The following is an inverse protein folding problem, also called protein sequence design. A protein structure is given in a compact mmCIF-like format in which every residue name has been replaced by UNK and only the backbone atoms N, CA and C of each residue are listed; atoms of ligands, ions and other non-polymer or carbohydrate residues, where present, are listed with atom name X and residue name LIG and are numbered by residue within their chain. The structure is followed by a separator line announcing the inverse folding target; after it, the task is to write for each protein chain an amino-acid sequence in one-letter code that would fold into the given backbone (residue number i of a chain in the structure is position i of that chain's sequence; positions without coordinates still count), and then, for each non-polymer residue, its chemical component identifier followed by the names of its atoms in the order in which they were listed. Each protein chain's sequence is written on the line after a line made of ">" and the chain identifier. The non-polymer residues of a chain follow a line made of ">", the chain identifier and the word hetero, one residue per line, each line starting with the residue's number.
data_IF_067927621402
#
_entry.id   IF_067927621402
#
_cell.length_a   1.000
_cell.length_b   1.000
_cell.length_c   1.000
_cell.angle_alpha   90.00
_cell.angle_beta   90.00
_cell.angle_gamma   90.00
#
_symmetry.space_group_name_H-M   'P 1'
#
loop_
_entity.id
_entity.type
_entity.pdbx_description
1 polymer ?
2 polymer ?
3 polymer ?
4 polymer ?
5 polymer ?
6 non-polymer ?
7 non-polymer ?
8 water ?
#
loop_
_entity_poly.entity_id
_entity_poly.type
_entity_poly.pdbx_seq_one_letter_code
_entity_poly.pdbx_strand_id
1 'polydeoxyribonucleotide' '(DT)(DC)(DA)(DA)(DA)(DA)(DC)(DG)(DT)(DC)(DG)(DT)(DA)(DC)' ?
2 'polydeoxyribonucleotide' '(DT)(DC)(DA)(DA)(DA)(DA)(DC)(DT)(DG)(DC)(DG)(DT)(DA)(DC)' ?
4 'polydeoxyribonucleotide' '(DG)(DC)(DA)(DG)(DT)(DT)(DT)(DT)(DG)(DA)' ?
5 'polydeoxyribonucleotide' '(DG)(DA)(DC)(DG)(DT)(DT)(DT)(DT)(DG)(DA)' ?
#
# COMPACT_ATOMS: atom_id res chain seq x y z
N UNK C 1 -9.86 13.74 -23.18
CA UNK C 1 -8.89 13.63 -22.09
C UNK C 1 -8.18 12.27 -22.08
N UNK C 2 -7.01 12.21 -21.44
CA UNK C 2 -6.22 10.96 -21.37
C UNK C 2 -7.01 9.82 -20.74
N UNK C 3 -7.17 8.72 -21.45
CA UNK C 3 -7.95 7.62 -20.91
C UNK C 3 -7.08 6.42 -20.51
N UNK C 4 -6.90 6.23 -19.21
CA UNK C 4 -6.01 5.17 -18.71
C UNK C 4 -6.62 3.77 -18.82
N UNK C 5 -5.76 2.81 -19.09
CA UNK C 5 -6.09 1.40 -19.14
C UNK C 5 -6.66 0.85 -17.83
N UNK C 6 -7.64 -0.06 -17.92
CA UNK C 6 -8.28 -0.60 -16.72
C UNK C 6 -7.32 -1.37 -15.83
N UNK C 7 -6.55 -2.28 -16.44
CA UNK C 7 -5.60 -3.10 -15.70
C UNK C 7 -4.60 -2.24 -14.91
N UNK C 8 -4.24 -1.08 -15.46
CA UNK C 8 -3.34 -0.17 -14.78
C UNK C 8 -4.03 0.40 -13.56
N UNK C 9 -5.25 0.88 -13.78
CA UNK C 9 -6.03 1.50 -12.72
C UNK C 9 -6.33 0.54 -11.57
N UNK C 10 -6.53 -0.73 -11.88
CA UNK C 10 -6.80 -1.71 -10.85
C UNK C 10 -5.61 -1.88 -9.95
N UNK C 11 -4.45 -2.13 -10.53
CA UNK C 11 -3.23 -2.23 -9.75
C UNK C 11 -3.06 -0.93 -9.00
N UNK C 12 -3.12 0.18 -9.71
CA UNK C 12 -2.80 1.44 -9.07
C UNK C 12 -3.75 1.77 -7.92
N UNK C 13 -5.02 1.43 -8.09
CA UNK C 13 -5.97 1.68 -7.01
C UNK C 13 -5.56 0.95 -5.74
N UNK C 14 -5.05 -0.26 -5.90
CA UNK C 14 -4.69 -1.04 -4.75
C UNK C 14 -3.49 -0.44 -4.07
N UNK C 15 -2.56 0.07 -4.85
CA UNK C 15 -1.34 0.62 -4.29
C UNK C 15 -1.60 1.93 -3.52
N UNK C 16 -2.47 2.76 -4.09
CA UNK C 16 -2.85 4.02 -3.47
C UNK C 16 -3.55 3.75 -2.13
N UNK C 17 -4.47 2.79 -2.09
CA UNK C 17 -5.10 2.40 -0.83
C UNK C 17 -4.07 1.91 0.19
N UNK C 18 -2.92 1.49 -0.30
CA UNK C 18 -1.86 1.06 0.58
C UNK C 18 -0.95 2.18 1.01
N UNK C 19 -0.38 2.91 0.05
CA UNK C 19 0.67 3.87 0.35
C UNK C 19 0.40 5.25 -0.25
N UNK C 20 -0.78 5.43 -0.79
CA UNK C 20 -1.12 6.70 -1.40
C UNK C 20 -1.80 7.60 -0.39
N UNK C 21 -2.00 8.85 -0.77
CA UNK C 21 -2.68 9.76 0.13
C UNK C 21 -3.46 10.76 -0.68
N UNK C 22 -4.69 11.01 -0.27
CA UNK C 22 -5.50 11.99 -0.96
C UNK C 22 -5.87 13.09 -0.01
N UNK C 23 -5.34 14.28 -0.26
CA UNK C 23 -5.28 15.32 0.76
C UNK C 23 -6.01 16.58 0.36
N UNK C 24 -6.75 17.14 1.30
CA UNK C 24 -7.38 18.43 1.09
C UNK C 24 -6.97 19.37 2.20
N UNK C 25 -6.57 20.58 1.84
CA UNK C 25 -6.05 21.50 2.84
C UNK C 25 -6.64 22.89 2.71
N UNK C 26 -6.83 23.52 3.87
CA UNK C 26 -7.14 24.94 3.97
C UNK C 26 -5.86 25.58 4.50
N UNK C 27 -5.16 26.29 3.61
CA UNK C 27 -3.86 26.84 3.94
C UNK C 27 -3.99 28.33 4.20
N UNK C 28 -3.74 28.75 5.45
CA UNK C 28 -3.77 30.17 5.76
C UNK C 28 -2.75 30.91 4.91
N UNK C 29 -3.25 31.75 4.00
CA UNK C 29 -2.40 32.58 3.18
C UNK C 29 -3.01 33.95 2.99
N UNK C 30 -2.28 34.99 3.38
CA UNK C 30 -2.80 36.34 3.36
C UNK C 30 -3.03 36.89 1.95
N UNK C 31 -2.26 36.38 1.00
CA UNK C 31 -2.39 36.71 -0.42
C UNK C 31 -3.78 36.45 -1.02
N UNK C 32 -4.56 35.60 -0.37
CA UNK C 32 -5.81 35.06 -0.93
C UNK C 32 -7.09 35.75 -0.47
N UNK C 33 -8.10 35.75 -1.35
CA UNK C 33 -9.35 36.48 -1.12
C UNK C 33 -9.98 36.22 0.25
N UNK C 34 -10.18 34.96 0.61
CA UNK C 34 -10.69 34.66 1.93
C UNK C 34 -9.56 34.22 2.86
N UNK C 35 -8.38 34.79 2.62
CA UNK C 35 -7.22 34.65 3.50
C UNK C 35 -6.73 33.21 3.63
N UNK C 36 -7.22 32.35 2.75
CA UNK C 36 -6.95 30.92 2.79
C UNK C 36 -6.90 30.33 1.37
N UNK C 37 -5.98 29.37 1.16
CA UNK C 37 -5.98 28.62 -0.09
C UNK C 37 -6.60 27.22 0.07
N UNK C 38 -7.40 26.84 -0.91
CA UNK C 38 -7.83 25.45 -1.00
C UNK C 38 -6.85 24.66 -1.83
N UNK C 39 -6.22 23.67 -1.19
CA UNK C 39 -5.19 22.85 -1.82
C UNK C 39 -5.55 21.38 -1.89
N UNK C 40 -5.51 20.82 -3.09
CA UNK C 40 -5.72 19.39 -3.27
C UNK C 40 -4.42 18.71 -3.68
N UNK C 41 -4.12 17.57 -3.09
CA UNK C 41 -2.88 16.85 -3.43
C UNK C 41 -3.10 15.36 -3.51
N UNK C 42 -2.77 14.76 -4.65
CA UNK C 42 -2.70 13.30 -4.73
C UNK C 42 -1.25 12.88 -4.55
N UNK C 43 -0.99 11.85 -3.77
CA UNK C 43 0.37 11.58 -3.36
C UNK C 43 0.65 10.09 -3.23
N UNK C 44 1.75 9.61 -3.83
CA UNK C 44 2.20 8.26 -3.56
C UNK C 44 3.62 8.29 -3.03
N UNK C 45 3.77 7.90 -1.76
CA UNK C 45 5.05 7.82 -1.07
C UNK C 45 5.74 6.51 -1.33
N UNK C 46 7.07 6.52 -1.37
CA UNK C 46 7.86 5.30 -1.41
C UNK C 46 9.32 5.61 -1.08
N UNK C 47 9.98 4.65 -0.43
CA UNK C 47 11.39 4.74 -0.11
C UNK C 47 12.22 5.05 -1.36
N UNK C 48 13.07 6.07 -1.30
CA UNK C 48 13.81 6.55 -2.48
C UNK C 48 14.62 5.45 -3.18
N UNK C 49 15.08 4.46 -2.41
CA UNK C 49 15.72 3.31 -3.01
C UNK C 49 14.84 2.68 -4.11
N UNK C 50 13.53 2.85 -4.03
CA UNK C 50 12.60 2.29 -5.03
C UNK C 50 12.04 3.36 -5.91
N UNK C 51 12.69 4.51 -5.91
CA UNK C 51 12.34 5.68 -6.74
C UNK C 51 11.80 5.40 -8.15
N UNK C 52 12.23 4.30 -8.75
CA UNK C 52 11.93 4.02 -10.15
C UNK C 52 10.44 3.82 -10.34
N UNK C 53 9.81 3.31 -9.29
CA UNK C 53 8.37 3.04 -9.31
C UNK C 53 7.60 4.35 -9.43
N UNK C 54 7.98 5.33 -8.61
CA UNK C 54 7.34 6.63 -8.65
C UNK C 54 7.63 7.31 -9.98
N UNK C 55 8.86 7.18 -10.47
CA UNK C 55 9.20 7.81 -11.74
C UNK C 55 8.42 7.19 -12.91
N UNK C 56 8.11 5.90 -12.83
CA UNK C 56 7.32 5.26 -13.87
C UNK C 56 5.86 5.72 -13.83
N UNK C 57 5.37 6.11 -12.66
CA UNK C 57 4.02 6.65 -12.55
C UNK C 57 3.94 7.95 -13.31
N UNK C 58 5.01 8.72 -13.30
CA UNK C 58 5.00 9.97 -14.00
C UNK C 58 4.83 9.67 -15.49
N UNK C 59 5.53 8.64 -15.95
CA UNK C 59 5.43 8.23 -17.34
C UNK C 59 4.02 7.77 -17.67
N UNK C 60 3.45 6.89 -16.86
CA UNK C 60 2.15 6.30 -17.17
C UNK C 60 0.94 7.21 -16.90
N UNK C 61 0.93 7.93 -15.79
CA UNK C 61 -0.17 8.86 -15.56
C UNK C 61 -0.04 10.01 -16.54
N UNK C 62 1.20 10.26 -16.98
CA UNK C 62 1.47 11.26 -17.99
C UNK C 62 1.54 12.69 -17.49
N UNK C 63 1.39 12.88 -16.19
CA UNK C 63 1.48 14.19 -15.62
C UNK C 63 1.85 14.01 -14.14
N UNK C 64 2.37 15.05 -13.49
CA UNK C 64 2.80 14.93 -12.12
C UNK C 64 4.30 14.88 -12.03
N UNK C 65 4.84 14.88 -10.82
CA UNK C 65 6.28 14.83 -10.70
C UNK C 65 6.70 14.10 -9.45
N UNK C 66 7.99 13.81 -9.36
CA UNK C 66 8.51 13.11 -8.20
C UNK C 66 9.43 14.01 -7.39
N UNK C 67 9.20 14.13 -6.10
CA UNK C 67 10.18 14.85 -5.29
C UNK C 67 10.86 13.91 -4.31
N UNK C 68 12.18 13.98 -4.28
CA UNK C 68 12.98 13.18 -3.36
C UNK C 68 13.25 13.99 -2.09
N UNK C 69 12.84 13.45 -0.95
CA UNK C 69 13.00 14.13 0.34
C UNK C 69 13.85 13.28 1.28
N UNK C 70 15.14 13.16 1.01
CA UNK C 70 15.96 12.30 1.84
C UNK C 70 15.81 10.81 1.55
N UNK C 71 15.26 10.05 2.49
CA UNK C 71 15.20 8.60 2.28
C UNK C 71 13.83 8.16 1.71
N UNK C 72 13.00 9.13 1.39
CA UNK C 72 11.67 8.83 0.92
C UNK C 72 11.34 9.73 -0.25
N UNK C 73 10.65 9.20 -1.25
CA UNK C 73 10.22 10.03 -2.36
C UNK C 73 8.71 10.07 -2.46
N UNK C 74 8.20 11.05 -3.21
CA UNK C 74 6.78 11.21 -3.40
C UNK C 74 6.48 11.57 -4.82
N UNK C 75 5.54 10.86 -5.42
CA UNK C 75 4.91 11.34 -6.65
C UNK C 75 3.82 12.34 -6.23
N UNK C 76 3.80 13.47 -6.92
CA UNK C 76 2.89 14.54 -6.57
C UNK C 76 2.02 14.86 -7.76
N UNK C 77 0.71 14.95 -7.54
CA UNK C 77 -0.22 15.45 -8.55
C UNK C 77 -1.09 16.55 -7.95
N UNK C 78 -0.80 17.80 -8.32
CA UNK C 78 -1.50 18.95 -7.73
C UNK C 78 -2.32 19.77 -8.72
N UNK C 79 -1.89 19.82 -9.98
CA UNK C 79 -2.62 20.54 -11.03
C UNK C 79 -4.06 20.10 -11.09
N UNK C 80 -4.94 21.03 -10.76
CA UNK C 80 -6.32 20.73 -10.44
C UNK C 80 -7.08 20.01 -11.55
N UNK C 81 -6.75 20.23 -12.82
CA UNK C 81 -7.62 19.64 -13.81
C UNK C 81 -7.13 18.29 -14.34
N UNK C 82 -5.80 18.06 -14.40
CA UNK C 82 -5.40 16.66 -14.62
C UNK C 82 -5.77 15.77 -13.43
N UNK C 83 -5.76 16.36 -12.23
CA UNK C 83 -6.19 15.68 -11.02
C UNK C 83 -7.60 15.19 -11.22
N UNK C 84 -8.45 16.08 -11.71
CA UNK C 84 -9.83 15.71 -11.93
C UNK C 84 -9.97 14.53 -12.90
N UNK C 85 -9.24 14.57 -14.01
CA UNK C 85 -9.29 13.48 -14.98
C UNK C 85 -8.86 12.14 -14.39
N UNK C 86 -7.72 12.15 -13.71
CA UNK C 86 -7.15 10.94 -13.11
C UNK C 86 -8.01 10.35 -12.00
N UNK C 87 -8.36 11.17 -11.01
CA UNK C 87 -9.20 10.67 -9.92
C UNK C 87 -10.56 10.20 -10.42
N UNK C 88 -11.04 10.79 -11.50
CA UNK C 88 -12.30 10.34 -12.06
C UNK C 88 -12.19 8.89 -12.55
N UNK C 89 -11.08 8.52 -13.18
CA UNK C 89 -10.99 7.16 -13.68
C UNK C 89 -10.56 6.16 -12.61
N UNK C 90 -9.95 6.65 -11.55
CA UNK C 90 -9.42 5.77 -10.51
C UNK C 90 -10.49 5.41 -9.48
N UNK C 91 -11.23 6.43 -9.04
CA UNK C 91 -12.28 6.34 -8.04
C UNK C 91 -13.18 5.08 -8.06
N UNK C 92 -13.50 4.54 -9.24
CA UNK C 92 -14.32 3.33 -9.12
C UNK C 92 -13.59 2.08 -8.61
N UNK C 93 -12.27 2.12 -8.51
CA UNK C 93 -11.56 0.92 -8.10
C UNK C 93 -10.98 1.03 -6.71
N UNK C 94 -11.21 2.15 -6.05
CA UNK C 94 -10.64 2.37 -4.73
C UNK C 94 -11.59 1.83 -3.68
N UNK C 95 -11.05 1.10 -2.71
CA UNK C 95 -11.86 0.59 -1.61
C UNK C 95 -11.70 1.46 -0.38
N UNK C 96 -10.47 1.56 0.11
CA UNK C 96 -10.22 2.33 1.33
C UNK C 96 -10.37 3.85 1.13
N UNK C 97 -9.95 4.37 -0.02
CA UNK C 97 -9.91 5.84 -0.20
C UNK C 97 -10.91 6.37 -1.24
N UNK C 98 -12.02 5.69 -1.43
CA UNK C 98 -12.95 6.11 -2.46
C UNK C 98 -13.70 7.39 -2.03
N UNK C 99 -14.10 7.45 -0.76
CA UNK C 99 -14.87 8.60 -0.33
C UNK C 99 -14.04 9.88 -0.44
N UNK C 100 -12.77 9.84 0.00
CA UNK C 100 -11.88 10.98 -0.17
C UNK C 100 -11.81 11.39 -1.63
N UNK C 101 -11.65 10.41 -2.50
CA UNK C 101 -11.47 10.70 -3.91
C UNK C 101 -12.68 11.43 -4.46
N UNK C 102 -13.86 10.98 -4.09
CA UNK C 102 -15.10 11.58 -4.59
C UNK C 102 -15.34 12.97 -4.06
N UNK C 103 -14.96 13.23 -2.82
CA UNK C 103 -15.03 14.59 -2.31
C UNK C 103 -14.07 15.51 -3.06
N UNK C 104 -12.83 15.09 -3.24
CA UNK C 104 -11.86 15.94 -3.92
C UNK C 104 -12.37 16.30 -5.30
N UNK C 105 -13.00 15.33 -5.96
CA UNK C 105 -13.64 15.60 -7.24
C UNK C 105 -14.72 16.67 -7.08
N UNK C 106 -15.54 16.54 -6.04
CA UNK C 106 -16.64 17.47 -5.79
C UNK C 106 -16.13 18.89 -5.56
N UNK C 107 -15.14 19.02 -4.68
CA UNK C 107 -14.52 20.32 -4.39
C UNK C 107 -13.99 21.00 -5.65
N UNK C 108 -13.48 20.21 -6.58
CA UNK C 108 -12.88 20.77 -7.79
C UNK C 108 -13.93 21.44 -8.66
N UNK C 109 -15.11 20.84 -8.70
CA UNK C 109 -16.17 21.33 -9.56
C UNK C 109 -16.77 22.58 -8.95
N UNK C 110 -16.87 22.59 -7.63
CA UNK C 110 -17.45 23.71 -6.90
C UNK C 110 -16.42 24.73 -6.46
N UNK C 111 -15.36 24.90 -7.25
CA UNK C 111 -14.27 25.78 -6.83
C UNK C 111 -14.28 27.16 -7.52
N UNK C 112 -14.64 27.21 -8.82
CA UNK C 112 -14.87 28.56 -9.36
C UNK C 112 -15.93 29.29 -8.52
N UNK C 113 -17.05 28.62 -8.27
CA UNK C 113 -18.15 29.16 -7.50
C UNK C 113 -17.84 29.32 -6.01
N UNK C 114 -16.68 28.83 -5.57
CA UNK C 114 -16.30 28.94 -4.18
C UNK C 114 -15.63 30.27 -3.91
N UNK C 115 -15.35 30.99 -5.00
CA UNK C 115 -14.69 32.29 -4.93
C UNK C 115 -15.69 33.43 -4.82
N UNK C 116 -16.91 33.16 -5.27
CA UNK C 116 -18.01 34.12 -5.26
C UNK C 116 -18.42 34.55 -3.86
N UNK C 117 -18.72 33.57 -3.01
CA UNK C 117 -19.37 33.84 -1.74
C UNK C 117 -18.59 33.28 -0.57
N UNK C 118 -18.52 34.02 0.54
CA UNK C 118 -18.01 33.47 1.80
C UNK C 118 -18.89 32.34 2.34
N UNK C 119 -20.18 32.38 2.05
CA UNK C 119 -21.07 31.31 2.46
C UNK C 119 -20.75 30.03 1.70
N UNK C 120 -20.55 30.16 0.40
CA UNK C 120 -20.19 29.03 -0.45
C UNK C 120 -18.79 28.55 -0.11
N UNK C 121 -17.87 29.49 0.08
CA UNK C 121 -16.48 29.15 0.39
C UNK C 121 -16.40 28.43 1.71
N UNK C 122 -17.32 28.73 2.63
CA UNK C 122 -17.34 28.00 3.88
C UNK C 122 -17.86 26.58 3.66
N UNK C 123 -18.85 26.43 2.78
CA UNK C 123 -19.46 25.13 2.53
C UNK C 123 -18.44 24.14 1.98
N UNK C 124 -17.55 24.65 1.12
CA UNK C 124 -16.54 23.80 0.55
C UNK C 124 -15.49 23.46 1.60
N UNK C 125 -15.15 24.44 2.44
CA UNK C 125 -14.26 24.15 3.55
C UNK C 125 -14.78 22.97 4.38
N UNK C 126 -16.09 22.88 4.53
CA UNK C 126 -16.72 21.78 5.25
C UNK C 126 -16.34 20.42 4.66
N UNK C 127 -16.37 20.34 3.35
CA UNK C 127 -16.01 19.13 2.64
C UNK C 127 -14.59 18.66 2.98
N UNK C 128 -13.65 19.60 2.97
CA UNK C 128 -12.29 19.31 3.38
C UNK C 128 -12.24 18.66 4.77
N UNK C 129 -13.06 19.13 5.70
CA UNK C 129 -13.13 18.49 7.02
C UNK C 129 -13.41 17.01 6.85
N UNK C 130 -14.37 16.71 6.00
CA UNK C 130 -14.82 15.34 5.82
C UNK C 130 -13.68 14.47 5.29
N UNK C 131 -12.90 15.03 4.37
CA UNK C 131 -11.78 14.29 3.79
C UNK C 131 -10.76 13.97 4.88
N UNK C 132 -10.49 14.95 5.73
CA UNK C 132 -9.50 14.75 6.80
C UNK C 132 -10.01 13.80 7.87
N UNK C 133 -11.34 13.73 8.02
CA UNK C 133 -11.92 12.83 8.98
C UNK C 133 -11.77 11.39 8.51
N UNK C 134 -11.98 11.18 7.20
CA UNK C 134 -11.80 9.86 6.58
C UNK C 134 -10.33 9.40 6.59
N UNK C 135 -9.40 10.35 6.57
CA UNK C 135 -7.99 9.99 6.60
C UNK C 135 -7.53 9.66 8.02
N UNK C 136 -6.32 9.13 8.15
CA UNK C 136 -5.73 8.85 9.45
C UNK C 136 -5.12 10.12 10.01
N UNK C 137 -5.94 11.17 10.11
CA UNK C 137 -5.46 12.52 10.43
C UNK C 137 -4.95 12.62 11.85
N UNK C 138 -3.86 13.34 12.04
CA UNK C 138 -3.23 13.39 13.35
C UNK C 138 -2.75 14.80 13.71
N UNK C 139 -2.35 15.60 12.71
CA UNK C 139 -1.75 16.91 13.00
C UNK C 139 -2.43 18.10 12.31
N UNK C 140 -3.70 17.95 11.98
CA UNK C 140 -4.43 18.99 11.26
C UNK C 140 -4.64 20.20 12.17
N UNK C 141 -4.61 21.40 11.58
CA UNK C 141 -4.74 22.64 12.34
C UNK C 141 -5.89 23.50 11.86
N UNK C 142 -5.90 23.80 10.57
CA UNK C 142 -6.88 24.74 10.01
C UNK C 142 -8.19 24.07 9.61
N UNK C 143 -9.14 23.99 10.52
CA UNK C 143 -10.47 23.50 10.17
C UNK C 143 -11.28 24.54 9.42
N UNK C 144 -12.52 24.21 9.08
CA UNK C 144 -13.41 25.17 8.44
C UNK C 144 -13.91 26.17 9.47
N UNK C 145 -14.02 25.73 10.71
CA UNK C 145 -14.48 26.61 11.79
C UNK C 145 -13.34 27.52 12.25
N UNK C 146 -12.20 27.41 11.58
CA UNK C 146 -11.08 28.33 11.77
C UNK C 146 -11.20 29.41 10.73
N UNK C 147 -11.58 29.00 9.53
CA UNK C 147 -11.96 29.94 8.49
C UNK C 147 -13.14 30.74 9.00
N UNK C 148 -14.14 30.05 9.55
CA UNK C 148 -15.34 30.71 10.05
C UNK C 148 -14.98 31.88 10.95
N UNK C 149 -14.06 31.61 11.88
CA UNK C 149 -13.58 32.63 12.82
C UNK C 149 -13.25 33.90 12.08
N UNK C 150 -12.17 33.86 11.29
CA UNK C 150 -11.65 35.07 10.66
C UNK C 150 -12.40 35.47 9.38
N UNK C 151 -13.58 34.90 9.17
CA UNK C 151 -14.47 35.45 8.16
C UNK C 151 -15.53 36.29 8.87
N UNK C 152 -15.61 36.11 10.19
CA UNK C 152 -16.45 36.95 11.02
C UNK C 152 -15.69 38.22 11.39
N UNK C 153 -14.43 38.07 11.81
CA UNK C 153 -13.55 39.21 12.04
C UNK C 153 -13.15 39.90 10.72
N UNK C 154 -14.14 40.13 9.86
CA UNK C 154 -13.96 40.77 8.56
C UNK C 154 -15.32 41.08 7.90
N UNK D 1 -8.23 -26.03 -4.67
CA UNK D 1 -7.48 -25.36 -5.71
C UNK D 1 -8.35 -24.34 -6.46
N UNK D 2 -8.43 -23.14 -5.91
CA UNK D 2 -9.33 -22.11 -6.43
C UNK D 2 -8.72 -21.30 -7.58
N UNK D 3 -9.57 -20.82 -8.49
CA UNK D 3 -9.12 -19.84 -9.46
C UNK D 3 -9.71 -18.48 -9.11
N UNK D 4 -8.82 -17.53 -8.82
CA UNK D 4 -9.24 -16.23 -8.36
C UNK D 4 -9.53 -15.29 -9.52
N UNK D 5 -10.50 -14.40 -9.33
CA UNK D 5 -10.81 -13.42 -10.37
C UNK D 5 -9.64 -12.48 -10.71
N UNK D 6 -9.42 -12.24 -11.98
CA UNK D 6 -8.25 -11.48 -12.43
C UNK D 6 -8.34 -10.02 -12.03
N UNK D 7 -9.55 -9.50 -11.90
CA UNK D 7 -9.67 -8.11 -11.52
C UNK D 7 -9.36 -8.00 -10.04
N UNK D 8 -9.49 -9.12 -9.36
CA UNK D 8 -9.24 -9.13 -7.95
C UNK D 8 -7.77 -9.23 -7.72
N UNK D 9 -7.11 -10.08 -8.49
CA UNK D 9 -5.67 -10.28 -8.30
C UNK D 9 -4.90 -8.98 -8.61
N UNK D 10 -5.34 -8.29 -9.67
CA UNK D 10 -4.70 -7.04 -10.07
C UNK D 10 -4.69 -6.01 -8.96
N UNK D 11 -5.86 -5.77 -8.36
CA UNK D 11 -5.98 -4.86 -7.23
C UNK D 11 -5.16 -5.33 -6.04
N UNK D 12 -5.34 -6.59 -5.65
CA UNK D 12 -4.68 -7.09 -4.46
C UNK D 12 -3.18 -7.02 -4.61
N UNK D 13 -2.69 -7.17 -5.84
CA UNK D 13 -1.27 -7.10 -6.10
C UNK D 13 -0.75 -5.70 -5.78
N UNK D 14 -1.54 -4.69 -6.09
CA UNK D 14 -1.19 -3.33 -5.79
C UNK D 14 -1.13 -3.11 -4.30
N UNK D 15 -2.23 -3.41 -3.63
CA UNK D 15 -2.28 -3.31 -2.19
C UNK D 15 -1.12 -4.05 -1.51
N UNK D 16 -0.79 -5.24 -2.01
CA UNK D 16 0.31 -6.00 -1.40
C UNK D 16 1.66 -5.31 -1.62
N UNK D 17 1.90 -4.80 -2.84
CA UNK D 17 3.13 -4.05 -3.08
C UNK D 17 3.20 -2.83 -2.15
N UNK D 18 2.06 -2.49 -1.56
CA UNK D 18 1.94 -1.34 -0.69
C UNK D 18 2.14 -1.70 0.76
N UNK D 19 1.22 -2.48 1.32
CA UNK D 19 1.25 -2.84 2.74
C UNK D 19 1.44 -4.32 3.04
N UNK D 20 1.78 -5.11 2.01
CA UNK D 20 1.90 -6.54 2.18
C UNK D 20 3.30 -6.98 2.55
N UNK D 21 3.40 -8.18 3.08
CA UNK D 21 4.72 -8.73 3.32
C UNK D 21 4.79 -10.19 2.94
N UNK D 22 5.85 -10.53 2.23
CA UNK D 22 6.10 -11.91 1.86
C UNK D 22 7.35 -12.32 2.57
N UNK D 23 7.16 -13.03 3.68
CA UNK D 23 8.22 -13.32 4.65
C UNK D 23 8.71 -14.77 4.60
N UNK D 24 10.02 -14.94 4.52
CA UNK D 24 10.65 -16.26 4.67
C UNK D 24 11.61 -16.25 5.86
N UNK D 25 11.37 -17.13 6.83
CA UNK D 25 12.27 -17.18 7.98
C UNK D 25 12.84 -18.57 8.19
N UNK D 26 13.96 -18.61 8.91
CA UNK D 26 14.59 -19.83 9.40
C UNK D 26 14.48 -19.80 10.91
N UNK D 27 13.71 -20.70 11.50
CA UNK D 27 13.47 -20.61 12.92
C UNK D 27 14.22 -21.70 13.68
N UNK D 28 15.18 -21.28 14.53
CA UNK D 28 15.81 -22.17 15.51
C UNK D 28 14.76 -22.88 16.38
N UNK D 29 14.54 -24.17 16.08
CA UNK D 29 13.63 -25.03 16.82
C UNK D 29 14.24 -26.43 16.89
N UNK D 30 14.56 -26.89 18.09
CA UNK D 30 15.21 -28.19 18.27
C UNK D 30 14.38 -29.38 17.77
N UNK D 31 13.07 -29.27 17.93
CA UNK D 31 12.14 -30.29 17.46
C UNK D 31 12.30 -30.73 15.98
N UNK D 32 13.04 -29.97 15.17
CA UNK D 32 13.14 -30.22 13.72
C UNK D 32 14.46 -30.90 13.32
N UNK D 33 14.47 -31.55 12.15
CA UNK D 33 15.65 -32.30 11.66
C UNK D 33 16.94 -31.55 11.92
N UNK D 34 17.11 -30.45 11.22
CA UNK D 34 18.36 -29.70 11.30
C UNK D 34 18.24 -28.56 12.30
N UNK D 35 17.37 -28.75 13.29
CA UNK D 35 17.22 -27.78 14.37
C UNK D 35 16.69 -26.41 13.88
N UNK D 36 16.10 -26.40 12.69
CA UNK D 36 15.54 -25.17 12.13
C UNK D 36 14.27 -25.45 11.33
N UNK D 37 13.26 -24.62 11.54
CA UNK D 37 12.06 -24.65 10.70
C UNK D 37 12.12 -23.56 9.64
N UNK D 38 11.97 -23.96 8.37
CA UNK D 38 11.73 -23.01 7.30
C UNK D 38 10.29 -22.57 7.38
N UNK D 39 10.05 -21.26 7.53
CA UNK D 39 8.67 -20.79 7.60
C UNK D 39 8.37 -19.78 6.50
N UNK D 40 7.20 -19.94 5.90
CA UNK D 40 6.74 -19.02 4.88
C UNK D 40 5.45 -18.32 5.33
N UNK D 41 5.42 -16.99 5.20
CA UNK D 41 4.25 -16.22 5.61
C UNK D 41 3.88 -15.17 4.59
N UNK D 42 2.62 -15.18 4.16
CA UNK D 42 2.07 -14.08 3.40
C UNK D 42 1.26 -13.23 4.36
N UNK D 43 1.48 -11.93 4.38
CA UNK D 43 0.67 -11.13 5.29
C UNK D 43 0.38 -9.72 4.79
N UNK D 44 -0.80 -9.26 5.17
CA UNK D 44 -1.24 -7.94 4.83
C UNK D 44 -1.63 -7.29 6.14
N UNK D 45 -1.01 -6.15 6.44
CA UNK D 45 -1.19 -5.45 7.70
C UNK D 45 -2.21 -4.33 7.55
N UNK D 46 -3.00 -4.06 8.57
CA UNK D 46 -3.84 -2.87 8.53
C UNK D 46 -4.26 -2.49 9.93
N UNK D 47 -4.43 -1.19 10.14
CA UNK D 47 -4.93 -0.66 11.40
C UNK D 47 -6.27 -1.31 11.67
N UNK D 48 -6.49 -1.77 12.90
CA UNK D 48 -7.64 -2.61 13.20
C UNK D 48 -8.97 -1.93 12.84
N UNK D 49 -9.00 -0.61 12.83
CA UNK D 49 -10.27 0.04 12.53
C UNK D 49 -10.68 -0.39 11.12
N UNK D 50 -9.74 -0.76 10.28
CA UNK D 50 -10.09 -1.24 8.94
C UNK D 50 -10.07 -2.78 8.84
N UNK D 51 -10.35 -3.45 9.94
CA UNK D 51 -10.28 -4.91 9.97
C UNK D 51 -11.23 -5.55 8.99
N UNK D 52 -12.33 -4.87 8.70
CA UNK D 52 -13.29 -5.35 7.71
C UNK D 52 -12.63 -5.57 6.37
N UNK D 53 -11.72 -4.70 5.99
CA UNK D 53 -10.97 -4.89 4.75
C UNK D 53 -10.24 -6.25 4.74
N UNK D 54 -9.57 -6.57 5.85
CA UNK D 54 -8.87 -7.85 5.98
C UNK D 54 -9.85 -9.01 6.02
N UNK D 55 -11.01 -8.83 6.66
CA UNK D 55 -12.08 -9.81 6.65
C UNK D 55 -12.42 -10.25 5.24
N UNK D 56 -12.75 -9.27 4.41
CA UNK D 56 -13.11 -9.51 3.03
C UNK D 56 -12.03 -10.36 2.35
N UNK D 57 -10.76 -10.07 2.62
CA UNK D 57 -9.69 -10.87 2.04
C UNK D 57 -9.85 -12.36 2.31
N UNK D 58 -10.00 -12.68 3.58
CA UNK D 58 -10.20 -14.06 4.01
C UNK D 58 -11.36 -14.69 3.23
N UNK D 59 -12.48 -13.99 3.15
CA UNK D 59 -13.62 -14.43 2.37
C UNK D 59 -13.24 -14.72 0.93
N UNK D 60 -12.49 -13.83 0.28
CA UNK D 60 -12.23 -13.99 -1.15
C UNK D 60 -11.06 -14.90 -1.48
N UNK D 61 -10.12 -15.04 -0.56
CA UNK D 61 -9.03 -15.94 -0.85
C UNK D 61 -9.52 -17.32 -0.42
N UNK D 62 -10.43 -17.33 0.54
CA UNK D 62 -11.08 -18.54 0.99
C UNK D 62 -10.29 -19.29 2.04
N UNK D 63 -9.03 -18.90 2.19
CA UNK D 63 -8.14 -19.56 3.13
C UNK D 63 -7.30 -18.49 3.86
N UNK D 64 -6.75 -18.79 5.03
CA UNK D 64 -6.03 -17.78 5.79
C UNK D 64 -6.90 -17.26 6.92
N UNK D 65 -6.34 -16.42 7.80
CA UNK D 65 -7.13 -15.87 8.90
C UNK D 65 -6.71 -14.45 9.31
N UNK D 66 -7.38 -13.87 10.31
CA UNK D 66 -7.07 -12.53 10.76
C UNK D 66 -6.67 -12.46 12.22
N UNK D 67 -5.50 -11.89 12.50
CA UNK D 67 -5.01 -11.80 13.87
C UNK D 67 -5.00 -10.37 14.32
N UNK D 68 -5.42 -10.12 15.57
CA UNK D 68 -5.32 -8.79 16.15
C UNK D 68 -4.13 -8.67 17.10
N UNK D 69 -3.52 -7.49 17.13
CA UNK D 69 -2.47 -7.19 18.09
C UNK D 69 -2.59 -5.72 18.51
N UNK D 70 -3.44 -5.48 19.48
CA UNK D 70 -3.73 -4.12 19.90
C UNK D 70 -4.32 -3.34 18.74
N UNK D 71 -3.62 -2.28 18.36
CA UNK D 71 -4.11 -1.35 17.35
C UNK D 71 -4.01 -1.88 15.91
N UNK D 72 -3.24 -2.94 15.71
CA UNK D 72 -3.00 -3.40 14.35
C UNK D 72 -3.54 -4.82 14.13
N UNK D 73 -4.07 -5.08 12.94
CA UNK D 73 -4.57 -6.41 12.60
C UNK D 73 -3.83 -6.95 11.38
N UNK D 74 -3.89 -8.27 11.19
CA UNK D 74 -3.17 -8.91 10.09
C UNK D 74 -3.93 -10.01 9.39
N UNK D 75 -3.92 -9.97 8.07
CA UNK D 75 -4.30 -11.14 7.31
C UNK D 75 -3.07 -12.00 7.13
N UNK D 76 -3.22 -13.28 7.39
CA UNK D 76 -2.09 -14.19 7.48
C UNK D 76 -2.39 -15.42 6.68
N UNK D 77 -1.43 -15.86 5.86
CA UNK D 77 -1.60 -17.10 5.08
C UNK D 77 -0.32 -17.89 5.08
N UNK D 78 -0.33 -19.04 5.75
CA UNK D 78 0.90 -19.77 6.04
C UNK D 78 0.90 -21.22 5.57
N UNK D 79 -0.28 -21.78 5.38
CA UNK D 79 -0.39 -23.17 4.96
C UNK D 79 0.29 -23.33 3.60
N UNK D 80 1.29 -24.19 3.55
CA UNK D 80 2.14 -24.30 2.37
C UNK D 80 1.36 -24.54 1.08
N UNK D 81 0.38 -25.43 1.12
CA UNK D 81 -0.33 -25.77 -0.12
C UNK D 81 -1.12 -24.58 -0.74
N UNK D 82 -2.02 -23.92 0.01
CA UNK D 82 -2.74 -22.82 -0.64
C UNK D 82 -1.83 -21.60 -0.90
N UNK D 83 -0.76 -21.49 -0.12
CA UNK D 83 0.17 -20.41 -0.33
C UNK D 83 0.74 -20.55 -1.72
N UNK D 84 1.08 -21.77 -2.13
CA UNK D 84 1.63 -21.98 -3.47
C UNK D 84 0.60 -21.61 -4.52
N UNK D 85 -0.59 -22.18 -4.43
CA UNK D 85 -1.67 -21.85 -5.34
C UNK D 85 -1.83 -20.33 -5.48
N UNK D 86 -2.07 -19.65 -4.36
CA UNK D 86 -2.33 -18.21 -4.35
C UNK D 86 -1.19 -17.35 -4.90
N UNK D 87 0.04 -17.57 -4.42
CA UNK D 87 1.17 -16.81 -4.92
C UNK D 87 1.39 -17.02 -6.41
N UNK D 88 1.13 -18.22 -6.93
CA UNK D 88 1.34 -18.50 -8.35
C UNK D 88 0.44 -17.64 -9.19
N UNK D 89 -0.81 -17.48 -8.74
CA UNK D 89 -1.76 -16.62 -9.43
C UNK D 89 -1.50 -15.12 -9.24
N UNK D 90 -1.10 -14.73 -8.04
CA UNK D 90 -0.83 -13.34 -7.73
C UNK D 90 0.45 -12.86 -8.40
N UNK D 91 1.47 -13.73 -8.40
CA UNK D 91 2.83 -13.36 -8.82
C UNK D 91 2.94 -12.51 -10.07
N UNK D 92 2.23 -12.87 -11.16
CA UNK D 92 2.46 -12.10 -12.38
C UNK D 92 2.01 -10.64 -12.34
N UNK D 93 1.31 -10.21 -11.30
CA UNK D 93 0.86 -8.82 -11.25
C UNK D 93 1.69 -7.96 -10.30
N UNK D 94 2.55 -8.60 -9.52
CA UNK D 94 3.36 -7.89 -8.55
C UNK D 94 4.44 -7.10 -9.25
N UNK D 95 4.83 -5.97 -8.66
CA UNK D 95 5.83 -5.11 -9.26
C UNK D 95 6.96 -4.83 -8.29
N UNK D 96 6.66 -4.85 -7.00
CA UNK D 96 7.70 -4.55 -6.01
C UNK D 96 8.10 -5.80 -5.22
N UNK D 97 7.25 -6.82 -5.25
CA UNK D 97 7.50 -8.04 -4.47
C UNK D 97 7.39 -9.28 -5.33
N UNK D 98 7.51 -9.11 -6.64
CA UNK D 98 7.42 -10.24 -7.55
C UNK D 98 8.58 -11.21 -7.36
N UNK D 99 9.76 -10.66 -7.16
CA UNK D 99 10.92 -11.49 -6.91
C UNK D 99 10.70 -12.37 -5.67
N UNK D 100 10.31 -11.74 -4.56
CA UNK D 100 10.04 -12.46 -3.33
C UNK D 100 8.98 -13.51 -3.55
N UNK D 101 7.90 -13.12 -4.25
CA UNK D 101 6.85 -14.08 -4.59
C UNK D 101 7.41 -15.35 -5.21
N UNK D 102 8.27 -15.21 -6.20
CA UNK D 102 8.79 -16.37 -6.91
C UNK D 102 9.78 -17.21 -6.10
N UNK D 103 10.69 -16.56 -5.38
CA UNK D 103 11.62 -17.29 -4.51
C UNK D 103 10.86 -18.19 -3.52
N UNK D 104 9.81 -17.64 -2.91
CA UNK D 104 8.91 -18.43 -2.06
C UNK D 104 8.28 -19.57 -2.85
N UNK D 105 7.81 -19.27 -4.05
CA UNK D 105 7.18 -20.28 -4.87
C UNK D 105 8.11 -21.44 -5.05
N UNK D 106 9.39 -21.16 -5.26
CA UNK D 106 10.33 -22.23 -5.55
C UNK D 106 10.87 -22.91 -4.28
N UNK D 107 11.00 -22.18 -3.17
CA UNK D 107 11.30 -22.81 -1.89
C UNK D 107 10.28 -23.90 -1.57
N UNK D 108 9.02 -23.65 -1.92
CA UNK D 108 7.96 -24.60 -1.62
C UNK D 108 8.13 -25.88 -2.41
N UNK D 109 8.38 -25.76 -3.71
CA UNK D 109 8.51 -26.92 -4.58
C UNK D 109 9.65 -27.82 -4.11
N UNK D 110 10.66 -27.20 -3.49
CA UNK D 110 11.83 -27.92 -3.01
C UNK D 110 11.72 -28.40 -1.57
N UNK D 111 10.62 -28.09 -0.90
CA UNK D 111 10.52 -28.40 0.54
C UNK D 111 10.70 -29.88 0.89
N UNK D 112 9.98 -30.79 0.18
CA UNK D 112 10.11 -32.20 0.57
C UNK D 112 11.55 -32.68 0.28
N UNK D 113 12.07 -32.22 -0.84
CA UNK D 113 13.43 -32.48 -1.25
C UNK D 113 14.48 -32.01 -0.23
N UNK D 114 14.19 -30.94 0.50
CA UNK D 114 15.18 -30.33 1.34
C UNK D 114 15.21 -31.02 2.69
N UNK D 115 14.28 -31.95 2.90
CA UNK D 115 14.26 -32.76 4.12
C UNK D 115 15.24 -33.95 4.01
N UNK D 116 16.11 -33.91 2.99
CA UNK D 116 16.97 -35.03 2.62
C UNK D 116 18.41 -34.88 3.15
N UNK D 117 19.10 -33.81 2.78
CA UNK D 117 20.54 -33.69 2.98
C UNK D 117 20.87 -32.37 3.64
N UNK D 118 21.95 -32.31 4.41
CA UNK D 118 22.37 -31.02 4.94
C UNK D 118 22.75 -30.04 3.83
N UNK D 119 23.31 -30.56 2.74
CA UNK D 119 23.79 -29.71 1.65
C UNK D 119 22.63 -29.00 0.98
N UNK D 120 21.52 -29.72 0.88
CA UNK D 120 20.37 -29.25 0.11
C UNK D 120 19.55 -28.21 0.86
N UNK D 121 19.16 -28.58 2.08
CA UNK D 121 18.42 -27.70 2.99
C UNK D 121 19.05 -26.30 3.09
N UNK D 122 20.36 -26.23 3.25
CA UNK D 122 20.97 -24.92 3.45
C UNK D 122 21.12 -24.17 2.13
N UNK D 123 20.99 -24.88 1.00
CA UNK D 123 20.92 -24.17 -0.27
C UNK D 123 19.60 -23.42 -0.30
N UNK D 124 18.54 -24.11 0.11
CA UNK D 124 17.24 -23.50 0.23
C UNK D 124 17.33 -22.32 1.21
N UNK D 125 18.13 -22.48 2.25
CA UNK D 125 18.32 -21.40 3.22
C UNK D 125 18.93 -20.14 2.63
N UNK D 126 19.65 -20.28 1.52
CA UNK D 126 20.25 -19.10 0.89
C UNK D 126 19.24 -18.47 -0.06
N UNK D 127 18.25 -19.25 -0.47
CA UNK D 127 17.10 -18.68 -1.16
C UNK D 127 16.31 -17.78 -0.19
N UNK D 128 16.20 -18.23 1.06
CA UNK D 128 15.60 -17.43 2.11
C UNK D 128 16.44 -16.18 2.39
N UNK D 129 17.75 -16.30 2.27
CA UNK D 129 18.63 -15.14 2.38
C UNK D 129 18.20 -14.06 1.42
N UNK D 130 18.04 -14.46 0.16
CA UNK D 130 17.73 -13.54 -0.90
C UNK D 130 16.41 -12.80 -0.65
N UNK D 131 15.45 -13.52 -0.08
CA UNK D 131 14.14 -12.92 0.16
C UNK D 131 14.23 -11.81 1.21
N UNK D 132 15.05 -11.98 2.25
CA UNK D 132 15.17 -10.90 3.21
C UNK D 132 15.96 -9.77 2.58
N UNK D 133 16.81 -10.12 1.62
CA UNK D 133 17.60 -9.13 0.90
C UNK D 133 16.72 -8.13 0.18
N UNK D 134 15.74 -8.65 -0.55
CA UNK D 134 14.79 -7.84 -1.29
C UNK D 134 13.83 -7.10 -0.38
N UNK D 135 13.59 -7.62 0.82
CA UNK D 135 12.67 -6.97 1.73
C UNK D 135 13.32 -5.80 2.45
N UNK D 136 12.54 -4.97 3.13
CA UNK D 136 13.11 -3.91 3.93
C UNK D 136 13.53 -4.46 5.29
N UNK D 137 14.40 -5.48 5.28
CA UNK D 137 14.82 -6.16 6.49
C UNK D 137 15.61 -5.27 7.46
N UNK D 138 15.30 -5.33 8.75
CA UNK D 138 15.98 -4.49 9.73
C UNK D 138 16.38 -5.21 11.03
N UNK D 139 15.77 -6.35 11.34
CA UNK D 139 16.01 -6.99 12.64
C UNK D 139 16.23 -8.49 12.51
N UNK D 140 16.74 -8.89 11.36
CA UNK D 140 16.99 -10.30 11.10
C UNK D 140 18.15 -10.84 11.95
N UNK D 141 18.04 -12.09 12.42
CA UNK D 141 19.13 -12.78 13.11
C UNK D 141 19.54 -14.03 12.39
N UNK D 142 18.71 -15.07 12.47
CA UNK D 142 19.07 -16.35 11.92
C UNK D 142 19.15 -16.33 10.39
N UNK D 143 20.36 -16.15 9.87
CA UNK D 143 20.59 -16.20 8.42
C UNK D 143 21.00 -17.60 8.04
N UNK D 144 21.31 -17.82 6.76
CA UNK D 144 21.58 -19.19 6.34
C UNK D 144 22.91 -19.67 6.84
N UNK D 145 23.79 -18.75 7.24
CA UNK D 145 25.09 -19.23 7.68
C UNK D 145 25.11 -19.57 9.18
N UNK D 146 24.27 -18.98 10.02
CA UNK D 146 24.07 -19.61 11.32
C UNK D 146 23.27 -20.92 11.19
N UNK D 147 23.12 -21.43 9.97
CA UNK D 147 22.46 -22.71 9.85
C UNK D 147 23.49 -23.81 9.79
N UNK D 148 24.52 -23.69 8.95
CA UNK D 148 25.42 -24.82 8.94
C UNK D 148 26.50 -24.52 9.94
N UNK D 149 26.57 -23.27 10.40
CA UNK D 149 27.28 -22.99 11.63
C UNK D 149 26.91 -23.98 12.72
N UNK D 150 25.61 -24.21 12.85
CA UNK D 150 25.11 -25.27 13.71
C UNK D 150 25.41 -26.65 13.12
N UNK D 151 25.20 -26.82 11.82
CA UNK D 151 25.50 -28.10 11.19
C UNK D 151 27.01 -28.42 11.23
N UNK D 152 27.82 -27.44 11.65
CA UNK D 152 29.18 -27.65 12.17
C UNK D 152 29.14 -28.25 13.58
N UNK D 153 28.54 -29.43 13.74
CA UNK D 153 28.53 -30.12 15.03
C UNK D 153 27.99 -31.53 14.85
#
# INVERSE_FOLDING_TARGET
>C
NTKYNKEFLLYLAGFVDGDGSIIAQIKPNQSYKFKHQLSLTFQVTQKTQRRWFLDKLVDEIGVGYVRDRGSVSNYILSEIKPLHNFLTQLQPFLKLKQKQANLVLKIIEQLPSAKESPDKFLEVCTWVDQIAALNDSKTRKTTSETVRAVLDAA
>D
NTKYNKEFLLYLAGFVDGDGSIIAQIKPNQSYKFKHQLSLTFQVTQKTQRRWFLDKLVDEIGVGYVRDRGSVSNYILSEIKPLHNFLTQLQPFLKLKQKQANLVLKIIEQLPSAKESPDKFLEVCTWVDQIAALNDSKTRKTTSETVRAVLDAA
#
